data_IF_710395928185
#
_entry.id   IF_710395928185
#
_cell.length_a   1.000
_cell.length_b   1.000
_cell.length_c   1.000
_cell.angle_alpha   90.00
_cell.angle_beta   90.00
_cell.angle_gamma   90.00
#
_symmetry.space_group_name_H-M   'P 1'
#
loop_
_entity.id
_entity.type
_entity.pdbx_description
1 polymer ?
#
# COMPACT_ATOMS: atom_id res chain seq x y z
N UNK A 1 12.22 -13.57 -22.37
CA UNK A 1 11.38 -12.79 -23.77
C UNK A 1 10.08 -13.18 -23.73
N UNK A 2 9.34 -12.45 -24.60
CA UNK A 2 7.71 -13.04 -25.14
C UNK A 2 7.83 -13.77 -26.38
N UNK A 3 8.43 -13.37 -27.43
CA UNK A 3 9.12 -13.82 -28.24
C UNK A 3 11.00 -14.81 -28.42
N UNK A 4 11.14 -15.40 -28.14
CA UNK A 4 12.75 -15.28 -28.27
C UNK A 4 13.18 -15.67 -29.26
N UNK A 5 12.54 -16.04 -30.71
CA UNK A 5 12.94 -16.42 -32.07
C UNK A 5 13.21 -15.19 -32.58
N UNK A 6 12.34 -14.11 -32.23
CA UNK A 6 12.07 -12.77 -33.12
C UNK A 6 13.61 -11.69 -32.73
N UNK A 7 13.43 -10.44 -33.63
CA UNK A 7 14.41 -9.63 -33.20
C UNK A 7 13.75 -8.64 -31.96
N UNK A 8 14.61 -8.74 -31.12
CA UNK A 8 14.13 -8.02 -29.98
C UNK A 8 13.97 -6.39 -29.95
N UNK A 9 14.45 -5.78 -30.64
CA UNK A 9 14.24 -4.23 -31.76
C UNK A 9 12.68 -4.45 -32.45
N UNK A 10 12.27 -5.45 -33.30
CA UNK A 10 11.72 -5.35 -33.88
C UNK A 10 10.33 -5.99 -33.15
N UNK A 11 10.38 -6.58 -31.87
CA UNK A 11 9.14 -6.94 -31.02
C UNK A 11 8.59 -5.86 -30.35
N UNK A 12 9.67 -5.36 -29.32
CA UNK A 12 9.39 -4.12 -28.95
C UNK A 12 9.13 -2.86 -29.65
N UNK A 13 8.97 -2.42 -30.78
CA UNK A 13 8.61 -1.57 -31.82
C UNK A 13 7.35 -1.51 -32.08
N UNK A 14 6.59 -3.15 -31.97
CA UNK A 14 5.48 -3.97 -32.26
C UNK A 14 4.35 -3.50 -30.87
N UNK A 15 5.31 -3.78 -30.23
CA UNK A 15 4.57 -3.43 -28.70
C UNK A 15 4.02 -2.09 -28.38
N UNK A 16 5.50 -1.35 -28.44
CA UNK A 16 5.11 0.52 -29.14
C UNK A 16 4.00 0.59 -29.78
N UNK A 17 3.76 0.25 -30.76
CA UNK A 17 2.60 0.72 -31.89
C UNK A 17 1.24 0.17 -31.20
N UNK A 18 1.01 -0.95 -30.83
CA UNK A 18 0.04 -2.06 -29.96
C UNK A 18 -0.13 -0.82 -28.67
N UNK A 19 0.55 -0.03 -28.03
CA UNK A 19 0.09 0.93 -27.50
C UNK A 19 -0.04 2.55 -27.77
N UNK A 20 0.64 2.78 -28.81
CA UNK A 20 0.05 3.81 -29.47
C UNK A 20 -1.14 3.51 -30.59
N UNK A 21 -1.46 2.48 -30.90
CA UNK A 21 -2.72 2.39 -31.48
C UNK A 21 -3.84 1.81 -30.27
N UNK A 22 -3.66 2.50 -28.74
CA UNK A 22 -4.51 2.24 -27.92
C UNK A 22 -4.75 0.57 -27.22
N UNK A 23 -4.56 -0.11 -27.86
CA UNK A 23 -4.55 -1.17 -27.63
C UNK A 23 -3.94 -2.40 -26.23
N UNK A 24 -3.06 -1.54 -26.05
CA UNK A 24 -2.37 -2.07 -24.70
C UNK A 24 -2.23 -0.66 -24.09
N UNK A 25 -2.62 -0.59 -22.20
CA UNK A 25 -2.24 0.41 -22.00
C UNK A 25 -0.96 0.20 -20.84
N UNK A 26 -0.27 1.33 -20.72
CA UNK A 26 1.15 0.81 -19.33
C UNK A 26 0.86 1.82 -18.21
N UNK A 27 0.41 0.86 -17.26
CA UNK A 27 0.91 1.72 -15.95
C UNK A 27 1.96 1.40 -14.80
N UNK A 28 3.14 2.35 -14.33
CA UNK A 28 4.30 1.92 -13.60
C UNK A 28 4.85 0.61 -14.12
N UNK A 29 5.15 0.36 -15.73
CA UNK A 29 6.06 -0.57 -16.42
C UNK A 29 5.03 -2.29 -16.87
N UNK A 30 3.77 -2.15 -16.14
CA UNK A 30 2.84 -2.89 -16.22
C UNK A 30 2.06 -2.80 -17.53
N UNK A 31 2.16 -3.91 -18.44
CA UNK A 31 1.39 -4.18 -19.89
C UNK A 31 0.62 -4.48 -19.46
N UNK A 32 -1.07 -4.11 -19.95
CA UNK A 32 -2.83 -4.56 -19.70
C UNK A 32 -3.36 -3.89 -20.63
N UNK A 33 -4.38 -5.10 -21.00
CA UNK A 33 -5.44 -4.20 -22.22
C UNK A 33 -6.27 -3.26 -20.84
N UNK A 34 -7.01 -2.05 -22.58
CA UNK A 34 -7.72 -1.03 -21.93
C UNK A 34 -8.63 -1.50 -20.60
N UNK A 35 -9.16 -2.15 -21.03
CA UNK A 35 -10.35 -3.07 -19.91
C UNK A 35 -10.01 -3.86 -18.92
N UNK A 36 -8.66 -4.09 -18.77
CA UNK A 36 -8.42 -4.97 -18.01
C UNK A 36 -8.37 -3.59 -16.43
N UNK A 37 -9.71 -4.02 -15.92
CA UNK A 37 -10.19 -3.34 -14.01
C UNK A 37 -8.87 -4.06 -13.37
N UNK A 38 -8.17 -4.14 -12.75
CA UNK A 38 -6.80 -4.32 -11.57
C UNK A 38 -8.38 -4.53 -10.02
N UNK A 39 -9.10 -5.52 -11.09
CA UNK A 39 -9.73 -6.35 -9.79
C UNK A 39 -9.96 -7.93 -9.33
N UNK A 40 -10.52 -7.83 -8.45
CA UNK A 40 -10.38 -9.36 -7.60
C UNK A 40 -11.13 -10.12 -8.86
N UNK A 41 -10.12 -11.40 -9.11
CA UNK A 41 -10.81 -12.54 -9.39
C UNK A 41 -12.20 -12.85 -8.08
N UNK A 42 -13.25 -13.61 -9.17
CA UNK A 42 -14.75 -14.33 -8.70
C UNK A 42 -14.18 -14.89 -7.01
N UNK A 43 -13.12 -15.68 -6.90
CA UNK A 43 -12.76 -16.21 -6.09
C UNK A 43 -11.97 -15.40 -5.54
N UNK A 44 -11.12 -14.36 -5.58
CA UNK A 44 -10.96 -13.33 -4.15
C UNK A 44 -11.79 -12.62 -4.14
N UNK A 45 -12.52 -12.02 -4.73
CA UNK A 45 -13.68 -11.34 -4.04
C UNK A 45 -14.89 -11.83 -3.38
N UNK A 46 -14.77 -12.91 -3.17
CA UNK A 46 -15.62 -13.84 -2.23
C UNK A 46 -15.01 -13.79 -1.00
N UNK A 47 -13.43 -14.02 -1.03
CA UNK A 47 -12.49 -13.94 0.25
C UNK A 47 -13.13 -12.50 0.64
N UNK A 48 -12.66 -11.68 -0.27
CA UNK A 48 -12.35 -9.71 0.00
C UNK A 48 -14.05 -9.66 1.19
N UNK A 49 -14.97 -10.20 0.21
CA UNK A 49 -16.18 -10.04 0.92
C UNK A 49 -16.64 -10.66 2.62
N UNK A 50 -15.63 -11.46 2.70
CA UNK A 50 -15.36 -11.92 3.86
C UNK A 50 -14.61 -11.49 5.05
N UNK A 51 -13.60 -10.70 4.27
CA UNK A 51 -12.38 -10.06 5.16
C UNK A 51 -12.55 -8.29 5.05
N UNK A 52 -13.45 -8.35 4.70
CA UNK A 52 -13.36 -6.71 4.46
C UNK A 52 -14.25 -6.16 5.69
N UNK A 53 -15.45 -6.63 5.91
CA UNK A 53 -16.17 -6.64 7.88
C UNK A 53 -14.85 -6.33 8.90
N UNK A 54 -14.15 -7.30 8.74
CA UNK A 54 -13.10 -7.68 9.87
C UNK A 54 -11.87 -6.41 9.90
N UNK A 55 -11.94 -5.90 8.97
CA UNK A 55 -11.30 -4.40 9.05
C UNK A 55 -11.96 -3.59 9.48
N UNK A 56 -11.21 -3.22 10.84
CA UNK A 56 -11.86 -2.01 11.83
C UNK A 56 -10.70 -1.20 11.67
N UNK A 57 -10.67 -0.57 12.93
CA UNK A 57 -9.64 0.14 14.00
C UNK A 57 -8.53 -0.33 14.03
N UNK A 58 -8.57 -1.62 14.42
CA UNK A 58 -6.99 -2.36 14.59
C UNK A 58 -6.47 -3.14 12.92
N UNK A 59 -5.07 -3.22 12.79
CA UNK A 59 -4.34 -4.11 11.58
C UNK A 59 -4.85 -5.49 12.21
N UNK A 60 -4.73 -6.29 11.14
CA UNK A 60 -4.31 -7.52 10.60
C UNK A 60 -2.92 -8.18 9.83
N UNK A 61 -2.68 -9.46 11.00
CA UNK A 61 -1.68 -9.83 10.06
C UNK A 61 -2.53 -10.77 9.04
N UNK A 62 -1.65 -11.12 7.99
CA UNK A 62 -2.14 -12.30 6.60
C UNK A 62 -2.39 -13.75 7.32
N UNK A 63 -1.58 -13.73 8.40
CA UNK A 63 -1.67 -15.46 8.82
C UNK A 63 -3.31 -15.44 10.26
N UNK A 64 -3.62 -14.38 10.88
CA UNK A 64 -4.64 -13.71 11.68
C UNK A 64 -5.93 -13.96 10.72
N UNK A 65 -5.85 -13.02 9.58
CA UNK A 65 -7.20 -13.29 8.90
C UNK A 65 -7.36 -15.10 7.94
N UNK A 66 -6.00 -15.60 7.72
CA UNK A 66 -6.18 -16.34 6.90
C UNK A 66 -6.81 -17.23 7.80
N UNK A 67 -6.60 -17.27 9.34
CA UNK A 67 -6.87 -18.34 10.39
C UNK A 67 -8.98 -18.09 10.80
N UNK A 68 -8.69 -16.87 10.81
CA UNK A 68 -10.19 -16.32 11.05
C UNK A 68 -11.48 -16.74 9.83
N UNK A 69 -10.97 -16.55 9.03
CA UNK A 69 -11.42 -17.12 8.01
C UNK A 69 -11.56 -18.21 7.41
N UNK A 70 -10.74 -18.94 7.68
CA UNK A 70 -10.51 -20.61 7.42
C UNK A 70 -9.95 -20.62 6.04
N UNK A 71 -8.98 -20.13 5.25
CA UNK A 71 -8.71 -19.87 4.24
C UNK A 71 -7.19 -20.10 4.21
N UNK A 72 -6.74 -20.36 2.71
CA UNK A 72 -5.10 -20.58 2.40
C UNK A 72 -4.66 -19.47 3.03
N UNK A 73 -2.96 -19.35 3.12
CA UNK A 73 -2.48 -17.91 3.60
C UNK A 73 -1.63 -17.58 2.43
N UNK A 74 -1.79 -18.26 1.14
CA UNK A 74 -1.09 -17.91 -0.19
C UNK A 74 -1.73 -17.20 -1.15
N UNK A 75 -3.04 -17.97 -0.85
CA UNK A 75 -4.40 -17.05 -1.40
C UNK A 75 -4.76 -15.51 -0.57
N UNK A 76 -4.86 -15.36 0.57
CA UNK A 76 -5.38 -14.76 1.44
C UNK A 76 -3.87 -13.27 1.20
N UNK A 77 -3.04 -13.83 0.93
CA UNK A 77 -1.67 -12.93 0.68
C UNK A 77 -2.29 -11.85 -0.44
N UNK A 78 -2.57 -12.98 -1.23
CA UNK A 78 -3.05 -12.21 -3.13
C UNK A 78 -3.86 -11.44 -3.16
N UNK A 79 -5.03 -11.80 -2.24
CA UNK A 79 -6.41 -10.87 -2.00
C UNK A 79 -5.66 -9.68 -1.52
N UNK A 80 -5.05 -9.72 -0.30
CA UNK A 80 -4.79 -8.94 0.69
C UNK A 80 -3.74 -7.76 -0.23
N UNK A 81 -3.11 -8.48 -1.00
CA UNK A 81 -2.21 -7.36 -1.99
C UNK A 81 -3.01 -6.48 -2.80
N UNK A 82 -3.82 -7.49 -3.29
CA UNK A 82 -4.64 -6.90 -4.78
C UNK A 82 -5.48 -5.66 -4.00
N UNK A 83 -6.00 -5.80 -2.83
CA UNK A 83 -6.94 -4.81 -2.18
C UNK A 83 -5.91 -3.59 -2.23
N UNK A 84 -4.84 -4.32 -1.37
CA UNK A 84 -3.71 -2.55 -1.23
C UNK A 84 -3.57 -1.84 -2.55
N UNK A 85 -3.44 -2.82 -3.71
CA UNK A 85 -3.34 -2.19 -4.73
C UNK A 85 -4.25 -1.14 -5.38
N UNK A 86 -5.27 -1.48 -5.02
CA UNK A 86 -6.81 -0.61 -5.24
C UNK A 86 -6.49 0.42 -4.14
N UNK A 87 -5.95 0.74 -3.34
CA UNK A 87 -6.21 1.71 -2.12
C UNK A 87 -7.15 1.26 -0.95
N UNK A 88 -7.99 -0.01 -1.03
CA UNK A 88 -8.29 0.31 0.10
C UNK A 88 -8.07 -0.05 1.15
N UNK A 89 -6.82 -0.83 1.61
CA UNK A 89 -5.97 -1.16 2.53
C UNK A 89 -4.32 -0.60 2.18
N UNK A 90 -3.46 -1.00 3.10
CA UNK A 90 -2.08 -0.46 3.22
C UNK A 90 -1.51 -1.24 4.37
N UNK A 91 -0.41 -2.15 3.46
CA UNK A 91 0.65 -2.54 4.08
C UNK A 91 1.49 -1.90 4.84
N UNK A 92 2.01 -1.71 5.76
CA UNK A 92 2.90 -0.91 6.83
C UNK A 92 4.34 -1.13 6.91
N UNK A 93 4.08 -2.80 6.83
CA UNK A 93 5.26 -4.04 6.90
C UNK A 93 4.74 -5.05 6.15
N UNK A 94 6.02 -6.15 5.74
CA UNK A 94 5.15 -7.41 4.71
C UNK A 94 4.23 -8.14 5.73
N UNK A 95 3.08 -8.41 5.41
CA UNK A 95 1.98 -9.12 5.96
C UNK A 95 1.06 -8.60 7.03
N UNK A 96 1.19 -7.70 7.01
CA UNK A 96 0.46 -6.58 8.33
C UNK A 96 -0.31 -4.99 7.11
N UNK A 97 -1.39 -5.59 7.41
CA UNK A 97 -2.58 -4.62 7.10
C UNK A 97 -3.14 -3.50 7.58
N UNK A 98 -3.53 -2.27 7.11
CA UNK A 98 -4.83 -1.18 7.84
C UNK A 98 -5.22 -0.86 6.96
N UNK A 99 -6.96 -0.28 7.53
CA UNK A 99 -7.31 0.46 6.34
C UNK A 99 -6.49 1.84 5.98
N UNK A 100 -7.09 2.39 5.11
CA UNK A 100 -6.32 3.39 4.69
C UNK A 100 -6.85 4.85 5.49
N UNK A 101 -7.91 4.93 6.08
CA UNK A 101 -8.69 5.56 7.11
C UNK A 101 -7.64 6.04 8.56
N UNK A 102 -7.12 4.84 8.55
CA UNK A 102 -5.78 4.62 10.20
C UNK A 102 -4.57 5.26 9.08
N UNK A 103 -4.74 4.84 8.29
CA UNK A 103 -2.94 5.68 7.51
C UNK A 103 -2.88 6.85 7.42
N UNK A 104 -4.13 7.30 7.32
CA UNK A 104 -4.84 9.43 7.12
C UNK A 104 -5.10 10.19 8.61
N UNK A 105 -5.12 9.19 9.50
CA UNK A 105 -5.09 9.64 10.68
C UNK A 105 -3.55 9.31 11.47
N UNK A 106 -2.88 8.53 11.21
CA UNK A 106 -1.59 8.58 11.48
C UNK A 106 -0.85 9.45 10.82
N UNK A 107 -0.96 10.25 9.50
CA UNK A 107 -0.79 11.39 8.77
C UNK A 107 -0.97 12.38 9.44
N UNK A 108 -2.03 12.81 10.22
CA UNK A 108 -2.48 13.85 10.48
C UNK A 108 -1.48 13.75 11.78
N UNK A 109 -1.38 13.11 12.46
CA UNK A 109 -0.75 12.61 13.86
C UNK A 109 0.84 13.40 13.86
N UNK A 110 1.29 13.15 12.41
CA UNK A 110 2.73 13.14 12.24
C UNK A 110 2.51 14.64 11.93
N UNK A 111 1.90 15.51 11.18
CA UNK A 111 1.24 17.04 11.20
C UNK A 111 1.76 17.40 12.48
N UNK A 112 0.70 17.22 13.37
CA UNK A 112 0.53 17.64 14.79
C UNK A 112 1.96 17.74 15.24
N UNK A 113 2.56 16.67 15.45
CA UNK A 113 4.14 16.43 16.41
C UNK A 113 4.60 17.49 15.44
N UNK A 114 4.84 17.70 14.16
CA UNK A 114 6.07 18.56 13.16
C UNK A 114 5.37 20.07 13.14
N UNK A 115 4.08 20.25 13.77
CA UNK A 115 3.62 21.76 14.31
C UNK A 115 4.37 22.20 15.46
N UNK A 116 3.81 21.28 16.17
CA UNK A 116 4.63 21.53 17.93
C UNK A 116 5.92 21.31 18.00
N UNK A 117 6.94 20.70 17.52
CA UNK A 117 7.77 20.15 17.32
C UNK A 117 9.22 20.71 16.54
N UNK A 118 8.56 21.05 15.09
CA UNK A 118 9.47 21.08 14.23
C UNK A 118 9.70 19.52 13.72
N UNK A 119 9.57 19.10 14.25
CA UNK A 119 10.02 17.16 13.78
C UNK A 119 9.26 16.25 14.71
N UNK A 120 9.37 15.09 13.95
CA UNK A 120 8.28 13.42 14.83
C UNK A 120 9.47 12.85 15.37
N UNK A 121 9.91 12.30 16.41
CA UNK A 121 11.09 10.97 16.94
C UNK A 121 9.91 9.70 17.00
N UNK A 122 10.20 8.79 17.16
CA UNK A 122 9.63 7.45 17.08
C UNK A 122 9.25 7.22 18.98
N UNK A 123 9.42 8.20 19.82
CA UNK A 123 9.28 8.19 21.17
C UNK A 123 7.88 9.28 21.59
N UNK A 124 7.53 10.31 20.52
CA UNK A 124 6.61 11.31 20.83
C UNK A 124 5.74 10.44 19.86
N UNK A 125 5.57 10.07 18.65
CA UNK A 125 4.56 9.32 18.35
C UNK A 125 3.95 8.32 18.77
N UNK A 126 5.11 7.10 19.19
CA UNK A 126 4.64 6.15 20.23
C UNK A 126 3.64 6.59 21.36
N UNK A 127 4.09 7.71 21.91
CA UNK A 127 3.20 8.34 23.15
C UNK A 127 1.73 8.82 22.63
N UNK A 128 2.11 9.53 21.68
CA UNK A 128 0.94 10.44 21.07
C UNK A 128 -0.59 9.28 20.56
N UNK A 129 0.47 7.99 20.15
CA UNK A 129 -0.80 6.69 19.50
C UNK A 129 -1.06 5.96 20.72
N UNK A 130 -0.31 5.65 21.79
CA UNK A 130 0.03 4.61 22.97
C UNK A 130 -0.25 3.00 22.55
N UNK A 131 0.99 3.41 21.54
CA UNK A 131 1.02 1.84 20.72
C UNK A 131 2.52 1.39 21.49
N UNK A 132 3.15 -0.16 21.06
CA UNK A 132 4.61 -0.16 21.03
C UNK A 132 5.69 0.45 19.94
N UNK A 133 6.31 0.36 20.90
CA UNK A 133 7.58 1.22 20.16
C UNK A 133 7.81 0.54 18.81
N UNK A 134 7.89 -0.43 18.42
CA UNK A 134 8.04 -1.79 17.59
C UNK A 134 7.03 -0.76 16.21
N UNK A 135 5.96 -0.76 16.92
CA UNK A 135 4.76 -0.45 15.86
C UNK A 135 4.90 0.69 15.31
N UNK A 136 5.44 1.67 16.54
CA UNK A 136 5.35 3.40 16.29
C UNK A 136 7.07 3.63 15.31
N UNK A 137 7.59 2.92 14.74
CA UNK A 137 8.85 2.72 14.18
C UNK A 137 8.55 2.16 12.80
N UNK A 138 7.37 0.94 12.68
CA UNK A 138 7.05 0.59 11.27
C UNK A 138 6.43 1.24 10.74
N UNK A 139 5.61 1.93 11.04
CA UNK A 139 4.69 3.04 10.88
C UNK A 139 5.43 4.50 10.52
N UNK A 140 6.53 4.64 11.11
CA UNK A 140 7.36 6.07 10.71
C UNK A 140 8.00 5.61 9.27
N UNK A 141 8.70 4.14 9.72
CA UNK A 141 9.68 3.85 7.83
C UNK A 141 8.49 3.40 6.83
N UNK A 142 7.22 3.15 6.94
CA UNK A 142 6.82 3.39 6.28
C UNK A 142 6.52 4.56 5.29
N UNK A 143 6.11 5.57 6.30
CA UNK A 143 6.34 7.10 5.66
C UNK A 143 7.18 7.29 5.10
N UNK A 144 8.22 7.17 5.85
CA UNK A 144 9.85 7.70 5.30
C UNK A 144 9.74 6.98 3.58
N UNK A 145 9.31 5.42 3.54
CA UNK A 145 9.27 4.57 2.36
C UNK A 145 8.86 5.08 1.79
N UNK A 146 7.69 5.80 1.48
CA UNK A 146 6.93 6.44 0.59
C UNK A 146 6.65 8.08 0.47
N UNK A 147 8.12 8.05 1.05
CA UNK A 147 8.40 10.12 0.68
C UNK A 147 7.47 11.13 1.64
N UNK A 148 6.71 10.59 2.57
CA UNK A 148 5.46 11.91 3.06
C UNK A 148 6.53 12.38 4.40
N UNK A 149 7.24 11.40 4.84
CA UNK A 149 8.14 11.73 5.87
C UNK A 149 10.22 11.66 5.58
N UNK A 150 11.18 12.38 5.88
CA UNK A 150 12.19 11.72 5.89
C UNK A 150 12.90 11.60 6.91
N UNK A 151 13.66 10.44 7.27
CA UNK A 151 14.69 10.33 8.50
C UNK A 151 15.91 11.19 8.40
N UNK A 152 15.76 12.03 9.77
CA UNK A 152 17.46 12.40 9.59
C UNK A 152 18.27 11.94 11.07
N UNK A 153 18.33 11.30 11.28
CA UNK A 153 19.24 10.83 12.53
C UNK A 153 18.07 9.76 13.17
N UNK A 154 17.58 10.43 14.57
CA UNK A 154 16.82 10.16 15.13
C UNK A 154 15.24 10.63 14.93
N UNK A 155 15.12 11.86 13.87
CA UNK A 155 13.75 12.53 13.83
C UNK A 155 13.32 12.02 12.39
N UNK A 156 12.26 12.49 11.95
CA UNK A 156 11.66 12.06 11.32
C UNK A 156 10.67 13.67 10.43
N UNK A 157 11.71 14.22 9.36
CA UNK A 157 11.16 15.66 9.20
C UNK A 157 9.79 15.31 7.84
N UNK A 158 8.87 15.91 7.97
CA UNK A 158 7.73 16.26 7.27
C UNK A 158 8.26 16.73 5.67
N UNK A 159 8.14 16.01 4.70
CA UNK A 159 8.37 16.12 3.28
C UNK A 159 7.26 16.50 2.30
N UNK A 160 6.12 15.84 2.25
CA UNK A 160 5.03 16.34 1.47
C UNK A 160 3.64 16.36 2.68
N UNK A 161 3.95 17.21 2.44
CA UNK A 161 2.35 17.45 3.74
C UNK A 161 1.38 17.34 2.98
N UNK A 162 0.98 17.15 1.97
CA UNK A 162 -0.40 17.11 0.95
C UNK A 162 -0.60 15.75 0.26
N UNK A 163 0.16 14.61 0.91
CA UNK A 163 0.13 13.05 0.35
C UNK A 163 -1.17 12.42 0.66
N UNK A 164 -1.58 13.30 1.64
CA UNK A 164 -2.63 12.76 2.42
C UNK A 164 -3.63 13.34 2.98
N UNK A 165 -4.16 14.16 1.93
CA UNK A 165 -5.24 15.20 2.51
C UNK A 165 -6.45 14.87 3.97
N UNK A 166 -6.84 15.53 4.31
CA UNK A 166 -7.78 15.38 5.18
C UNK A 166 -9.06 15.36 4.82
N UNK A 167 -9.73 14.52 4.66
CA UNK A 167 -10.97 14.28 4.45
C UNK A 167 -11.85 15.47 4.73
N UNK A 168 -12.14 16.38 4.59
CA UNK A 168 -13.46 17.51 4.51
C UNK A 168 -14.51 16.60 5.26
#
# INVERSE_FOLDING_TARGET
>A
MALPMEDEALVLMLIERMRDDGLIHSHHGWLHLPDHKAGFSDEQQAVWQKVEPLFGDEPWWVRDLAKETGTEEQLMRLVLRQAAQQGIITAIVKDRYYRNDRIVAFANMIRELDQERGSTCAADFRDRLNVGRKLAIQILEYFDRIGFTRRRGNDHLLRDALLFPQKE
#
